data_IF_230860767729
#
_entry.id   IF_230860767729
#
_cell.length_a   1.000
_cell.length_b   1.000
_cell.length_c   1.000
_cell.angle_alpha   90.00
_cell.angle_beta   90.00
_cell.angle_gamma   90.00
#
_symmetry.space_group_name_H-M   'P 1'
#
loop_
_entity.id
_entity.type
_entity.pdbx_description
1 polymer ?
#
# COMPACT_ATOMS: atom_id res chain seq x y z
N UNK A 1 3.81 -18.61 26.47
CA UNK A 1 3.98 -18.27 25.11
C UNK A 1 3.03 -16.86 24.60
N UNK A 2 4.06 -16.04 23.64
CA UNK A 2 3.31 -14.95 23.25
C UNK A 2 2.05 -15.27 22.49
N UNK A 3 1.14 -14.39 23.03
CA UNK A 3 -0.57 -14.35 22.69
C UNK A 3 -0.62 -14.30 21.08
N UNK A 4 -1.11 -15.08 20.47
CA UNK A 4 -1.17 -15.05 19.08
C UNK A 4 -2.24 -13.67 18.57
N UNK A 5 -1.17 -12.83 17.71
CA UNK A 5 -1.84 -11.54 17.09
C UNK A 5 -3.07 -11.50 16.70
N UNK A 6 -3.57 -10.75 16.65
CA UNK A 6 -5.22 -10.81 16.35
C UNK A 6 -5.12 -11.08 15.05
N UNK A 7 -4.77 -9.94 14.19
CA UNK A 7 -4.59 -9.82 12.33
C UNK A 7 -3.91 -11.30 12.05
N UNK A 8 -3.53 -12.78 12.83
CA UNK A 8 -3.15 -13.63 12.23
C UNK A 8 -3.93 -14.74 12.61
N UNK A 9 -5.07 -14.60 13.55
CA UNK A 9 -6.34 -15.07 13.39
C UNK A 9 -7.48 -15.03 12.94
N UNK A 10 -7.42 -13.70 12.60
CA UNK A 10 -8.38 -13.23 11.54
C UNK A 10 -8.18 -13.13 10.11
N UNK A 11 -6.58 -13.15 10.05
CA UNK A 11 -6.02 -13.10 8.17
C UNK A 11 -6.12 -11.58 7.64
N UNK A 12 -6.45 -10.50 8.34
CA UNK A 12 -6.12 -9.29 7.94
C UNK A 12 -5.74 -8.31 8.82
N UNK A 13 -4.74 -7.34 8.42
CA UNK A 13 -4.62 -6.36 9.37
C UNK A 13 -5.72 -5.17 9.25
N UNK A 14 -5.95 -5.01 10.59
CA UNK A 14 -7.35 -3.69 10.83
C UNK A 14 -6.16 -2.45 10.86
N UNK A 15 -6.88 -1.38 10.79
CA UNK A 15 -6.21 0.11 11.11
C UNK A 15 -5.77 0.60 12.31
N UNK A 16 -6.75 -0.14 13.64
CA UNK A 16 -6.48 -0.04 14.91
C UNK A 16 -4.94 -0.50 14.61
N UNK A 17 -5.11 -1.99 14.77
CA UNK A 17 -3.59 -2.80 14.67
C UNK A 17 -2.56 -2.43 13.53
N UNK A 18 -3.04 -1.58 12.89
CA UNK A 18 -1.31 -0.82 11.61
C UNK A 18 -1.13 0.24 12.63
N UNK A 19 -1.89 0.76 13.44
CA UNK A 19 -1.23 1.92 14.62
C UNK A 19 -0.56 1.31 15.68
N UNK A 20 -0.39 0.15 15.73
CA UNK A 20 0.33 -0.08 17.02
C UNK A 20 1.63 -0.58 16.37
N UNK A 21 1.97 -0.58 15.00
CA UNK A 21 3.56 -1.10 14.00
C UNK A 21 3.54 -0.26 13.37
N UNK A 22 2.49 0.83 12.81
CA UNK A 22 3.39 1.88 11.87
C UNK A 22 2.95 2.98 12.63
N UNK A 23 3.87 3.95 12.98
CA UNK A 23 3.69 5.31 13.09
C UNK A 23 2.78 6.16 11.83
N UNK A 24 1.62 6.47 11.92
CA UNK A 24 1.22 7.10 10.53
C UNK A 24 1.65 8.50 9.91
N UNK A 25 1.92 8.83 8.84
CA UNK A 25 2.11 10.31 8.67
C UNK A 25 0.67 11.31 8.47
N UNK A 26 1.32 12.90 9.28
CA UNK A 26 0.27 13.44 9.54
C UNK A 26 -0.52 13.86 7.85
N UNK A 27 -2.28 14.67 8.29
CA UNK A 27 -2.37 15.24 7.04
C UNK A 27 -1.68 16.02 5.52
N UNK A 28 -1.16 16.81 6.59
CA UNK A 28 0.25 18.02 6.11
C UNK A 28 0.90 17.13 4.90
N UNK A 29 1.69 16.08 5.33
CA UNK A 29 2.59 15.28 5.03
C UNK A 29 2.16 14.46 3.62
N UNK A 30 0.41 14.04 4.12
CA UNK A 30 -0.16 13.25 2.84
C UNK A 30 -0.86 14.34 1.82
N UNK A 31 -0.70 15.34 2.39
CA UNK A 31 -0.76 16.46 0.98
C UNK A 31 -0.04 17.10 0.02
N UNK A 32 1.23 16.55 0.50
CA UNK A 32 2.63 16.85 -0.19
C UNK A 32 2.83 16.20 -1.25
N UNK A 33 2.86 14.77 -1.17
CA UNK A 33 3.39 14.24 -2.07
C UNK A 33 2.91 13.09 -1.65
N UNK A 34 2.62 11.61 -2.71
CA UNK A 34 2.64 10.38 -2.03
C UNK A 34 3.31 9.74 -1.47
N UNK A 35 3.15 8.88 -0.10
CA UNK A 35 3.77 8.68 1.13
C UNK A 35 3.83 6.94 1.19
N UNK A 36 4.71 6.48 1.33
CA UNK A 36 4.84 4.65 1.42
C UNK A 36 4.39 4.58 2.97
N UNK A 37 3.26 3.70 3.28
CA UNK A 37 2.85 3.59 4.37
C UNK A 37 3.26 1.43 4.52
N UNK A 38 4.49 1.33 5.00
CA UNK A 38 4.90 -0.43 5.42
C UNK A 38 3.79 -1.17 6.06
N UNK A 39 2.47 -1.46 5.35
CA UNK A 39 1.51 -2.42 6.38
C UNK A 39 2.27 -4.12 6.76
N UNK A 40 3.59 -4.04 6.64
CA UNK A 40 4.01 -5.18 7.52
C UNK A 40 4.46 -6.09 9.28
N UNK A 41 3.94 -6.02 9.55
CA UNK A 41 3.62 -6.38 10.49
C UNK A 41 4.70 -7.36 11.08
N UNK A 42 5.49 -8.13 10.31
CA UNK A 42 6.23 -9.14 10.57
C UNK A 42 7.43 -9.60 10.34
N UNK A 43 8.58 -9.81 11.67
CA UNK A 43 9.70 -9.97 11.95
C UNK A 43 10.19 -10.97 10.76
N UNK A 44 10.24 -10.96 9.48
CA UNK A 44 11.02 -12.35 8.99
C UNK A 44 12.26 -11.19 8.37
N UNK A 45 12.68 -12.61 7.72
CA UNK A 45 14.41 -12.05 7.29
C UNK A 45 14.47 -11.40 6.07
N UNK A 46 13.63 -10.32 5.66
CA UNK A 46 13.45 -9.43 4.49
C UNK A 46 13.37 -8.29 4.94
N UNK A 47 14.57 -7.74 3.51
CA UNK A 47 15.17 -6.07 3.31
C UNK A 47 14.64 -5.54 1.84
N UNK A 48 14.02 -6.33 0.97
CA UNK A 48 14.02 -5.58 -0.44
C UNK A 48 13.46 -4.24 -0.25
N UNK A 49 12.68 -4.09 0.71
CA UNK A 49 11.76 -2.37 0.52
C UNK A 49 12.88 -1.46 1.06
N UNK A 50 13.73 -1.85 1.81
CA UNK A 50 14.88 -0.72 2.46
C UNK A 50 15.66 -1.20 1.70
N UNK A 51 16.63 -2.13 0.52
CA UNK A 51 17.49 -1.85 -0.07
C UNK A 51 17.07 -1.43 -1.58
N UNK A 52 15.96 -1.68 -2.07
CA UNK A 52 15.09 -0.62 -3.40
C UNK A 52 15.40 0.88 -3.06
N UNK A 53 15.59 1.46 -1.65
CA UNK A 53 14.89 3.12 -1.69
C UNK A 53 15.84 3.48 -2.16
N UNK A 54 15.85 4.81 -3.11
CA UNK A 54 16.74 5.66 -3.59
C UNK A 54 16.84 6.53 -2.72
N UNK A 55 15.95 6.72 -1.80
CA UNK A 55 16.29 7.43 -0.75
C UNK A 55 16.62 7.58 0.78
N UNK A 56 17.01 6.23 0.68
CA UNK A 56 17.13 5.40 2.01
C UNK A 56 16.09 6.06 3.38
N UNK A 57 14.57 5.69 2.70
CA UNK A 57 13.72 6.61 3.52
C UNK A 57 13.03 5.20 4.46
N UNK A 58 13.71 4.02 3.65
CA UNK A 58 12.86 3.15 4.74
C UNK A 58 13.93 2.35 5.45
N UNK A 59 13.57 2.39 6.80
CA UNK A 59 14.72 2.04 7.55
C UNK A 59 14.43 0.72 8.39
N UNK A 60 15.72 -0.29 8.73
CA UNK A 60 15.42 -1.26 9.25
C UNK A 60 17.11 -1.67 10.49
N UNK A 61 16.18 -1.91 11.53
CA UNK A 61 17.39 -1.96 12.32
C UNK A 61 18.27 -3.45 12.23
N UNK A 62 17.68 -4.37 11.45
CA UNK A 62 18.27 -5.57 11.47
C UNK A 62 17.33 -6.24 9.89
N UNK A 63 17.95 -7.30 9.67
CA UNK A 63 16.86 -8.01 8.39
C UNK A 63 15.76 -8.69 8.72
N UNK A 64 15.01 -8.71 10.19
CA UNK A 64 14.20 -9.24 10.78
C UNK A 64 13.15 -8.00 11.61
N UNK A 65 13.54 -6.76 11.06
CA UNK A 65 13.08 -5.75 11.93
C UNK A 65 11.70 -5.33 11.16
N UNK A 66 10.83 -4.61 11.75
CA UNK A 66 9.79 -3.90 11.28
C UNK A 66 10.47 -2.54 10.29
N UNK A 67 9.99 -2.60 9.04
CA UNK A 67 10.34 -1.09 8.20
C UNK A 67 9.56 -0.27 8.55
N UNK A 68 10.79 1.44 9.22
CA UNK A 68 10.04 2.20 9.33
C UNK A 68 10.60 2.98 8.51
N UNK A 69 9.16 4.01 7.99
CA UNK A 69 9.66 5.23 7.10
C UNK A 69 9.68 6.51 7.73
N UNK A 70 11.02 6.84 7.27
CA UNK A 70 11.42 8.37 7.46
C UNK A 70 10.72 9.28 5.92
N UNK A 71 8.99 9.55 6.46
CA UNK A 71 8.52 10.41 5.60
C UNK A 71 9.02 11.31 4.98
N UNK A 72 9.29 12.45 5.44
CA UNK A 72 10.61 13.25 5.14
C UNK A 72 11.33 13.19 3.75
N UNK A 73 11.90 12.00 3.79
CA UNK A 73 12.78 11.51 2.64
C UNK A 73 12.27 10.66 1.96
N UNK A 74 10.81 10.28 2.11
CA UNK A 74 10.26 9.35 1.30
C UNK A 74 9.86 10.35 0.15
N UNK A 75 9.97 10.13 -1.22
CA UNK A 75 9.82 11.13 -2.60
C UNK A 75 8.60 10.43 -3.37
N UNK A 76 7.35 9.35 -2.87
CA UNK A 76 6.57 8.88 -3.69
C UNK A 76 7.34 8.25 -4.79
N UNK A 77 8.12 7.33 -4.72
CA UNK A 77 8.21 6.88 -5.99
C UNK A 77 7.84 4.92 -6.19
N UNK A 78 6.90 4.97 -5.10
CA UNK A 78 6.70 3.63 -5.33
C UNK A 78 7.27 1.97 -5.47
N UNK A 79 8.69 2.19 -5.47
CA UNK A 79 9.90 1.19 -6.19
C UNK A 79 9.33 0.02 -4.31
N UNK A 80 9.03 0.69 -3.15
CA UNK A 80 9.19 -0.19 -2.39
C UNK A 80 7.37 -1.00 -2.36
N UNK A 81 6.67 -0.51 -3.53
CA UNK A 81 5.50 -1.58 -3.61
C UNK A 81 5.27 -2.35 -4.53
N UNK A 82 6.54 -1.92 -5.53
CA UNK A 82 6.76 -2.83 -6.80
C UNK A 82 7.65 -4.35 -6.23
N UNK A 83 8.51 -3.76 -5.45
CA UNK A 83 9.75 -5.29 -5.43
C UNK A 83 8.93 -5.82 -3.92
N UNK A 84 7.87 -5.53 -3.08
CA UNK A 84 7.78 -6.06 -1.49
C UNK A 84 6.82 -7.33 -2.29
N UNK A 85 7.52 -8.36 -1.53
CA UNK A 85 7.06 -9.90 -1.75
C UNK A 85 5.92 -10.39 -1.11
N UNK A 86 5.91 -9.53 -0.14
CA UNK A 86 4.50 -10.03 0.64
C UNK A 86 3.07 -8.94 0.17
N UNK A 87 3.96 -8.00 -0.92
CA UNK A 87 2.59 -7.06 -1.25
C UNK A 87 2.32 -6.18 0.01
N UNK A 88 2.65 -5.74 0.91
CA UNK A 88 2.66 -4.86 2.15
C UNK A 88 2.55 -3.76 1.87
N UNK A 89 3.14 -2.84 0.97
CA UNK A 89 3.50 -1.42 0.71
C UNK A 89 2.25 -0.83 0.26
N UNK A 90 2.27 0.01 0.83
CA UNK A 90 1.02 0.94 -0.28
C UNK A 90 1.40 2.45 -0.42
N UNK A 91 1.08 3.15 -0.84
CA UNK A 91 1.30 4.96 -1.15
C UNK A 91 0.14 5.37 -0.84
N UNK A 92 -0.18 6.52 0.20
CA UNK A 92 -1.18 7.22 0.09
C UNK A 92 -1.09 8.97 -0.12
N UNK A 93 -1.74 9.35 -0.83
CA UNK A 93 -2.10 11.13 -1.51
C UNK A 93 -2.86 11.79 -0.85
N UNK A 94 -3.33 12.04 -0.63
CA UNK A 94 -4.24 13.42 -0.39
C UNK A 94 -4.27 14.27 -1.11
N UNK A 95 -5.66 14.72 -2.38
CA UNK A 95 -5.58 15.65 -2.77
C UNK A 95 -7.10 16.10 -2.82
N UNK A 96 -7.21 17.05 -1.76
CA UNK A 96 -8.48 17.81 -1.79
C UNK A 96 -9.22 16.73 -0.76
N UNK A 97 -10.61 16.59 -1.49
CA UNK A 97 -11.09 15.69 -0.86
C UNK A 97 -11.63 14.42 -1.27
N UNK A 98 -10.25 13.68 -2.29
CA UNK A 98 -10.16 12.62 -3.09
C UNK A 98 -8.24 12.50 -2.07
N UNK A 99 -8.34 10.64 -2.63
CA UNK A 99 -7.42 10.09 -1.94
C UNK A 99 -6.84 9.32 -3.33
N UNK A 100 -5.34 9.55 -3.66
CA UNK A 100 -4.80 8.14 -4.62
C UNK A 100 -4.31 7.60 -3.46
N UNK A 101 -4.46 5.95 -3.58
CA UNK A 101 -3.47 5.01 -3.52
C UNK A 101 -3.37 3.73 -4.10
N UNK A 102 -1.62 4.07 -4.56
CA UNK A 102 -1.54 2.23 -4.81
C UNK A 102 -1.17 1.41 -4.17
N UNK A 103 -1.48 0.61 -4.78
CA UNK A 103 -1.46 -0.79 -4.24
C UNK A 103 -0.58 -1.82 -5.83
N UNK A 104 -0.28 -3.20 -5.40
CA UNK A 104 -0.17 -3.82 -5.58
C UNK A 104 -1.32 -4.64 -6.21
N UNK A 105 -1.55 -4.98 -7.59
CA UNK A 105 -2.57 -5.93 -8.18
C UNK A 105 -2.40 -7.47 -8.93
N UNK A 106 -2.67 -8.39 -8.40
CA UNK A 106 -2.47 -9.76 -8.59
C UNK A 106 -4.06 -10.49 -9.44
N UNK A 107 -4.45 -9.57 -9.39
CA UNK A 107 -6.22 -10.28 -9.96
C UNK A 107 -5.97 -9.85 -11.78
N UNK A 108 -6.62 -10.87 -12.05
CA UNK A 108 -6.98 -10.57 -13.72
C UNK A 108 -8.57 -10.36 -13.71
N UNK A 109 -9.08 -9.12 -14.56
CA UNK A 109 -8.16 -9.02 -15.84
C UNK A 109 -7.74 -7.48 -14.67
N UNK A 110 -6.34 -6.96 -15.37
CA UNK A 110 -5.19 -5.63 -14.92
C UNK A 110 -6.17 -4.66 -15.86
N UNK A 111 -6.67 -3.66 -15.03
CA UNK A 111 -7.42 -2.64 -15.17
C UNK A 111 -6.69 -1.91 -16.04
N UNK A 112 -7.22 -0.85 -16.86
CA UNK A 112 -6.42 0.15 -17.27
C UNK A 112 -6.89 1.43 -17.02
N UNK A 113 -5.81 2.32 -17.05
CA UNK A 113 -6.17 3.67 -16.86
C UNK A 113 -6.96 4.25 -17.22
N UNK A 114 -7.57 4.98 -16.57
CA UNK A 114 -9.21 5.93 -16.71
C UNK A 114 -10.34 5.07 -16.11
N UNK A 115 -9.87 3.59 -16.11
CA UNK A 115 -11.28 2.65 -15.90
C UNK A 115 -11.54 2.82 -14.40
N UNK A 116 -13.21 2.82 -13.98
CA UNK A 116 -14.02 2.23 -13.02
C UNK A 116 -13.80 1.09 -12.75
N UNK A 117 -13.14 0.83 -11.66
CA UNK A 117 -12.95 -0.50 -10.37
C UNK A 117 -14.00 -0.19 -9.14
N UNK A 118 -14.48 -1.29 -8.92
CA UNK A 118 -14.77 -1.20 -7.44
C UNK A 118 -13.88 -1.31 -6.36
N UNK A 119 -14.11 -0.56 -5.16
CA UNK A 119 -13.06 -0.52 -4.09
C UNK A 119 -13.44 -1.67 -3.05
N UNK A 120 -12.97 -2.79 -2.96
CA UNK A 120 -12.30 -3.51 -1.97
C UNK A 120 -11.75 -3.10 -0.41
N UNK A 121 -12.52 -3.79 0.81
CA UNK A 121 -11.79 -3.24 1.77
C UNK A 121 -10.70 -4.46 2.05
N UNK A 122 -9.98 -4.36 3.43
CA UNK A 122 -9.10 -5.22 3.60
C UNK A 122 -9.30 -6.54 4.48
N UNK A 123 -10.65 -6.77 4.18
CA UNK A 123 -11.73 -8.07 4.20
C UNK A 123 -12.05 -8.46 2.40
N UNK A 124 -12.18 -7.80 1.66
CA UNK A 124 -12.81 -7.77 0.05
C UNK A 124 -14.19 -7.91 0.02
N UNK A 125 -14.88 -7.00 1.36
CA UNK A 125 -16.06 -6.01 1.09
C UNK A 125 -16.05 -4.74 -0.62
N UNK A 126 -17.15 -4.70 -0.99
CA UNK A 126 -17.11 -4.01 -1.73
C UNK A 126 -17.44 -2.51 -0.76
N UNK A 127 -17.20 -1.31 -0.76
CA UNK A 127 -16.79 -0.21 -0.09
C UNK A 127 -17.25 1.20 -0.91
N UNK A 128 -17.34 0.81 -1.86
CA UNK A 128 -17.13 1.85 -3.29
C UNK A 128 -16.82 2.08 -4.66
N UNK A 129 -17.09 2.85 -5.15
CA UNK A 129 -16.06 3.09 -6.41
C UNK A 129 -14.70 4.17 -6.54
N UNK A 130 -14.10 4.00 -7.40
CA UNK A 130 -13.17 4.83 -7.77
C UNK A 130 -12.46 4.20 -8.86
N UNK A 131 -11.27 5.28 -9.48
CA UNK A 131 -10.82 5.38 -11.00
C UNK A 131 -9.68 5.19 -11.06
N UNK A 132 -8.95 4.20 -11.78
CA UNK A 132 -7.26 3.87 -12.02
C UNK A 132 -6.74 4.98 -12.30
N UNK A 133 -5.57 5.81 -12.33
CA UNK A 133 -4.94 6.99 -12.72
C UNK A 133 -3.88 6.71 -13.36
N UNK A 134 -3.05 5.51 -12.81
CA UNK A 134 -1.92 5.01 -13.12
C UNK A 134 -1.92 3.46 -13.51
N UNK A 135 -1.09 2.86 -14.30
CA UNK A 135 -1.08 1.03 -14.23
C UNK A 135 -0.16 0.82 -14.37
N UNK A 136 1.33 0.41 -13.70
CA UNK A 136 2.35 0.04 -13.99
C UNK A 136 2.28 -1.61 -14.13
N UNK A 137 2.44 -2.21 -15.39
CA UNK A 137 1.69 -2.93 -16.08
C UNK A 137 3.26 -4.05 -15.59
N UNK A 138 3.33 -5.63 -15.15
CA UNK A 138 4.66 -6.61 -14.64
C UNK A 138 5.38 -5.96 -15.97
N UNK A 139 5.75 -6.14 -17.20
CA UNK A 139 6.77 -5.69 -17.57
C UNK A 139 7.81 -4.54 -17.19
N UNK A 140 6.98 -3.78 -16.72
CA UNK A 140 7.34 -2.63 -16.57
C UNK A 140 7.78 -2.16 -14.72
N UNK A 141 7.47 -3.39 -14.15
CA UNK A 141 7.49 -2.94 -12.52
C UNK A 141 8.99 -3.47 -12.26
N UNK A 142 9.38 -3.31 -11.03
CA UNK A 142 10.82 -3.34 -10.18
C UNK A 142 10.29 -5.04 -9.91
N UNK A 143 9.39 -5.38 -9.38
CA UNK A 143 9.30 -6.60 -9.28
C UNK A 143 8.62 -7.53 -10.06
N UNK A 144 8.04 -8.66 -9.56
CA UNK A 144 6.61 -9.64 -10.56
C UNK A 144 5.30 -9.27 -10.58
N UNK A 145 5.07 -8.09 -9.52
CA UNK A 145 3.29 -7.79 -9.40
C UNK A 145 3.44 -6.28 -10.12
N UNK A 146 2.23 -6.33 -10.68
CA UNK A 146 1.68 -4.78 -11.21
C UNK A 146 1.14 -4.20 -10.29
N UNK A 147 1.51 -3.11 -10.21
CA UNK A 147 1.11 -1.85 -9.46
C UNK A 147 -0.14 -0.79 -10.41
N UNK A 148 -1.01 -0.41 -8.84
CA UNK A 148 -1.95 0.35 -9.73
C UNK A 148 -2.10 1.53 -8.77
N UNK A 149 -2.59 2.64 -9.15
CA UNK A 149 -3.02 3.82 -8.33
C UNK A 149 -4.32 4.47 -8.74
N UNK A 150 -4.84 3.89 -7.67
CA UNK A 150 -6.41 4.54 -7.80
C UNK A 150 -6.92 5.66 -7.04
N UNK A 151 -7.92 6.71 -7.66
CA UNK A 151 -8.31 7.59 -6.95
C UNK A 151 -10.00 7.25 -6.63
N UNK A 152 -9.94 7.82 -4.87
CA UNK A 152 -11.25 7.46 -4.68
C UNK A 152 -11.42 8.69 -3.88
N UNK A 153 -12.73 8.20 -2.91
CA UNK A 153 -12.76 9.70 -1.97
C UNK A 153 -12.23 9.50 -0.43
N UNK A 154 -11.67 10.49 0.10
CA UNK A 154 -10.53 10.12 0.94
C UNK A 154 -10.98 9.58 2.24
N UNK A 155 -12.14 9.20 2.80
CA UNK A 155 -12.59 8.40 3.61
C UNK A 155 -12.20 6.83 3.62
N UNK A 156 -12.50 6.70 2.57
CA UNK A 156 -11.83 5.44 1.65
C UNK A 156 -10.15 4.99 1.69
N UNK A 157 -9.45 5.57 1.69
CA UNK A 157 -7.92 5.83 1.74
C UNK A 157 -7.13 4.91 2.57
N UNK A 158 -7.52 4.36 4.11
CA UNK A 158 -7.38 3.41 4.85
C UNK A 158 -7.67 2.04 4.85
N UNK A 159 -9.01 1.91 4.38
CA UNK A 159 -9.23 0.61 4.21
C UNK A 159 -9.02 -0.26 2.69
N UNK A 160 -9.42 0.69 1.80
CA UNK A 160 -9.27 0.16 0.60
C UNK A 160 -7.59 -0.74 0.20
N UNK A 161 -7.65 -2.01 -0.35
CA UNK A 161 -6.38 -2.16 -0.05
C UNK A 161 -6.64 -3.19 -1.58
N UNK A 162 -7.94 -3.46 -1.92
CA UNK A 162 -7.84 -4.11 -2.91
C UNK A 162 -9.12 -3.52 -4.54
N UNK A 163 -8.82 -4.35 -5.51
CA UNK A 163 -9.95 -3.64 -6.68
C UNK A 163 -10.32 -4.51 -7.66
N UNK A 164 -11.26 -4.60 -7.67
CA UNK A 164 -12.26 -5.55 -8.93
C UNK A 164 -13.04 -4.86 -10.01
N UNK A 165 -12.20 -5.26 -10.93
CA UNK A 165 -12.59 -5.18 -12.53
C UNK A 165 -14.07 -5.70 -13.12
N UNK A 166 -14.81 -3.98 -13.38
CA UNK A 166 -16.51 -4.56 -13.87
C UNK A 166 -16.12 -4.42 -15.32
N UNK A 167 -15.70 -5.58 -16.02
CA UNK A 167 -15.50 -5.95 -17.71
C UNK A 167 -16.49 -6.67 -17.59
N UNK A 168 -17.86 -6.96 -18.19
CA UNK A 168 -18.22 -8.10 -19.11
C UNK A 168 -17.76 -9.41 -20.02
#
# INVERSE_FOLDING_TARGET
MSEIPQYLKEGFLSVEELKEYVKLPDEDRLRQRPVAIPECPQEIPCTPCAEICPTNAVLMEHPNALPVVEYEKCIGCSLCVQICPGLAFFMVHYIGEKARVTMPHEILPVPKVGEEVILLSRVGEEVGKGKVVTVIPREKSKGDTPIITVEMPRELAWDVRAVKVVRE
#
